data_IF_454831025711
#
_entry.id   IF_454831025711
#
_cell.length_a   1.000
_cell.length_b   1.000
_cell.length_c   1.000
_cell.angle_alpha   90.00
_cell.angle_beta   90.00
_cell.angle_gamma   90.00
#
_symmetry.space_group_name_H-M   'P 1'
#
loop_
_entity.id
_entity.type
_entity.pdbx_description
1 polymer ?
#
# COMPACT_ATOMS: atom_id res chain seq x y z
N UNK A 1 -0.84 7.54 0.84
CA UNK A 1 -0.57 6.82 -0.53
C UNK A 1 -1.77 7.09 -1.29
N UNK A 2 -1.47 7.00 -2.66
CA UNK A 2 -2.44 7.78 -3.32
C UNK A 2 -2.76 6.47 -4.53
N UNK A 3 -3.93 5.96 -5.09
CA UNK A 3 -3.83 5.27 -5.68
C UNK A 3 -4.92 5.72 -6.98
N UNK A 4 -5.01 4.95 -7.99
CA UNK A 4 -5.59 5.67 -9.25
C UNK A 4 -6.39 4.21 -9.84
N UNK A 5 -7.79 3.98 -10.15
CA UNK A 5 -8.50 3.20 -10.74
C UNK A 5 -8.97 3.89 -12.20
N UNK A 6 -9.30 2.55 -12.96
CA UNK A 6 -10.37 2.97 -14.01
C UNK A 6 -11.82 2.45 -13.80
N UNK A 7 -12.67 3.30 -14.51
CA UNK A 7 -14.04 3.03 -14.70
C UNK A 7 -14.46 1.84 -14.00
N UNK A 8 -14.36 1.03 -14.46
CA UNK A 8 -14.46 -0.39 -14.13
C UNK A 8 -14.31 -1.31 -13.18
N UNK A 9 -13.15 -0.44 -12.23
CA UNK A 9 -13.12 -0.97 -10.93
C UNK A 9 -14.30 0.23 -10.21
N UNK A 10 -14.69 0.78 -10.51
CA UNK A 10 -15.54 1.24 -9.65
C UNK A 10 -16.19 0.77 -8.57
N UNK A 11 -16.58 1.16 -7.30
CA UNK A 11 -17.15 0.00 -6.14
C UNK A 11 -16.07 0.08 -4.96
N UNK A 12 -16.63 -0.57 -3.79
CA UNK A 12 -15.43 -0.98 -2.96
C UNK A 12 -14.77 -1.86 -2.76
N UNK A 13 -13.61 -0.97 -2.38
CA UNK A 13 -11.76 -1.78 -2.68
C UNK A 13 -11.61 -2.49 -1.39
N UNK A 14 -11.21 -3.54 -1.27
CA UNK A 14 -10.02 -3.80 -0.15
C UNK A 14 -8.68 -3.97 -0.22
N UNK A 15 -7.86 -2.98 0.73
CA UNK A 15 -6.81 -2.64 -0.14
C UNK A 15 -5.88 -2.96 1.36
N UNK A 16 -4.82 -3.94 1.25
CA UNK A 16 -3.80 -4.36 2.00
C UNK A 16 -2.32 -4.26 1.78
N UNK A 17 -2.01 -3.70 2.51
CA UNK A 17 -0.51 -2.56 2.56
C UNK A 17 0.68 -3.70 3.63
N UNK A 18 1.28 -4.26 3.22
CA UNK A 18 2.38 -5.33 3.85
C UNK A 18 4.27 -4.79 3.53
N UNK A 19 4.63 -4.79 4.99
CA UNK A 19 6.05 -4.42 5.16
C UNK A 19 6.96 -5.30 5.04
N UNK A 20 7.47 -6.01 4.01
CA UNK A 20 8.24 -7.08 4.27
C UNK A 20 9.95 -6.40 4.10
N UNK A 21 10.48 -7.43 4.76
CA UNK A 21 12.39 -7.60 4.94
C UNK A 21 12.70 -8.25 3.51
N UNK A 22 14.15 -8.15 3.89
CA UNK A 22 14.85 -8.65 2.82
C UNK A 22 15.05 -10.24 2.67
N UNK A 23 14.89 -10.75 3.30
CA UNK A 23 14.20 -12.04 3.62
C UNK A 23 13.08 -12.51 3.09
N UNK A 24 11.81 -11.66 2.26
CA UNK A 24 10.63 -11.69 2.39
C UNK A 24 9.63 -12.05 4.00
N UNK A 25 10.24 -11.63 4.91
CA UNK A 25 9.41 -11.68 5.76
C UNK A 25 8.45 -10.69 6.41
N UNK A 26 7.39 -10.40 6.78
CA UNK A 26 6.55 -9.66 7.09
C UNK A 26 7.20 -8.71 8.73
N UNK A 27 7.25 -7.94 8.51
CA UNK A 27 7.85 -6.60 9.47
C UNK A 27 6.73 -6.42 10.49
N UNK A 28 5.71 -6.36 10.08
CA UNK A 28 4.18 -6.41 11.38
C UNK A 28 3.13 -7.12 10.76
N UNK A 29 2.46 -7.02 11.25
CA UNK A 29 0.68 -7.46 10.78
C UNK A 29 0.45 -6.08 9.67
N UNK A 30 0.00 -6.80 8.69
CA UNK A 30 -0.70 -6.19 7.49
C UNK A 30 -1.62 -5.18 7.88
N UNK A 31 -1.48 -4.10 7.45
CA UNK A 31 -2.44 -2.63 7.37
C UNK A 31 -3.78 -3.10 6.18
N UNK A 32 -4.65 -3.11 6.60
CA UNK A 32 -6.22 -3.19 5.87
C UNK A 32 -7.09 -1.77 5.88
N UNK A 33 -7.19 -1.77 4.59
CA UNK A 33 -8.12 -0.20 4.95
C UNK A 33 -9.45 -0.98 3.51
N UNK A 34 -10.32 -0.22 3.72
CA UNK A 34 -11.40 -0.22 2.04
C UNK A 34 -11.50 1.29 1.82
N UNK A 35 -11.55 1.53 0.52
CA UNK A 35 -12.28 2.59 -0.19
C UNK A 35 -13.30 2.50 -0.71
N UNK A 36 -14.42 3.29 -1.10
CA UNK A 36 -15.19 3.55 -1.58
C UNK A 36 -14.72 4.22 -2.82
N UNK A 37 -14.46 3.45 -4.52
CA UNK A 37 -14.11 4.39 -5.64
C UNK A 37 -15.11 4.86 -5.91
N UNK A 38 -15.38 6.03 -6.27
CA UNK A 38 -16.68 6.75 -7.52
C UNK A 38 -16.09 7.63 -8.32
N UNK A 39 -16.72 7.40 -9.36
CA UNK A 39 -16.30 8.46 -10.52
C UNK A 39 -17.46 10.10 -11.16
N UNK A 40 -16.98 10.73 -10.62
CA UNK A 40 -17.75 11.55 -10.82
C UNK A 40 -18.18 11.81 -12.19
N UNK A 41 -19.36 11.91 -12.79
CA UNK A 41 -19.75 12.42 -14.24
C UNK A 41 -19.41 10.83 -15.15
N UNK A 42 -18.36 11.38 -16.59
CA UNK A 42 -17.77 10.60 -17.15
C UNK A 42 -16.51 10.62 -17.01
N UNK A 43 -15.32 11.07 -16.13
CA UNK A 43 -14.40 10.24 -15.85
C UNK A 43 -13.78 9.34 -16.27
N UNK A 44 -12.48 9.22 -16.45
CA UNK A 44 -11.67 8.00 -17.43
C UNK A 44 -11.26 7.06 -16.13
N UNK A 45 -10.99 8.17 -15.23
CA UNK A 45 -10.13 7.37 -14.18
C UNK A 45 -10.45 8.30 -12.44
N UNK A 46 -10.45 7.80 -11.62
CA UNK A 46 -10.84 8.42 -9.69
C UNK A 46 -9.09 7.60 -8.92
N UNK A 47 -9.60 8.88 -8.53
CA UNK A 47 -8.27 8.71 -7.27
C UNK A 47 -8.65 8.84 -5.87
N UNK A 48 -8.33 7.90 -5.07
CA UNK A 48 -8.45 7.28 -3.70
C UNK A 48 -7.22 8.02 -3.23
N UNK A 49 -7.18 8.69 -2.12
CA UNK A 49 -5.90 9.31 -1.24
C UNK A 49 -6.02 8.38 0.40
N UNK A 50 -4.83 7.49 0.84
CA UNK A 50 -5.16 7.09 2.12
C UNK A 50 -3.87 7.12 3.10
N UNK A 51 -4.27 7.82 4.14
CA UNK A 51 -3.43 8.20 4.91
C UNK A 51 -3.65 7.03 6.22
N UNK A 52 -2.30 6.40 6.07
CA UNK A 52 -1.86 5.57 6.65
C UNK A 52 -1.27 5.79 8.06
N UNK A 53 -1.71 5.17 9.25
CA UNK A 53 -1.34 5.42 11.03
C UNK A 53 -0.20 4.17 10.68
N UNK A 54 1.19 4.02 10.81
CA UNK A 54 1.83 3.31 11.14
C UNK A 54 2.46 3.25 12.22
N UNK A 55 2.06 2.11 13.62
CA UNK A 55 1.98 1.91 14.65
C UNK A 55 3.00 0.98 14.61
N UNK A 56 4.37 1.25 15.76
CA UNK A 56 5.16 -0.17 16.18
C UNK A 56 6.00 -1.05 14.89
N UNK A 57 6.29 0.01 13.78
CA UNK A 57 7.45 -0.78 12.93
C UNK A 57 8.38 -0.87 13.51
N UNK A 58 8.87 -1.93 13.39
CA UNK A 58 10.61 -2.05 13.78
C UNK A 58 11.00 -2.71 12.53
N UNK A 59 12.37 -1.67 12.52
CA UNK A 59 13.14 -1.83 11.67
C UNK A 59 14.63 -2.37 11.90
N UNK A 60 15.02 -3.80 12.05
CA UNK A 60 16.19 -4.22 13.04
C UNK A 60 17.47 -4.06 12.49
N UNK A 61 17.41 -4.23 10.85
CA UNK A 61 18.05 -4.19 9.86
C UNK A 61 18.81 -3.12 9.09
N UNK A 62 19.62 -2.69 8.52
CA UNK A 62 19.92 -1.79 7.74
C UNK A 62 20.07 -2.94 6.54
N UNK A 63 19.25 -1.75 5.57
CA UNK A 63 19.29 -2.18 4.49
C UNK A 63 17.85 -2.38 3.52
N UNK A 64 17.45 -3.33 2.39
CA UNK A 64 16.09 -3.16 1.96
C UNK A 64 15.13 -3.29 2.68
N UNK A 65 14.05 -2.89 2.74
CA UNK A 65 12.57 -3.26 2.88
C UNK A 65 11.45 -3.37 1.96
N UNK A 66 10.50 -3.99 1.35
CA UNK A 66 9.80 -3.47 0.61
C UNK A 66 7.94 -2.86 0.97
N UNK A 67 7.76 -2.26 0.77
CA UNK A 67 5.55 -1.94 0.77
C UNK A 67 5.33 -2.50 0.51
N UNK A 68 4.54 -3.48 0.40
CA UNK A 68 3.50 -3.94 -0.95
C UNK A 68 1.84 -3.53 -0.72
N UNK A 69 1.41 -3.60 -1.83
CA UNK A 69 0.11 -2.47 -1.83
C UNK A 69 -0.77 -3.87 -2.97
N UNK A 70 -1.82 -4.16 -2.51
CA UNK A 70 -2.81 -5.14 -2.85
C UNK A 70 -4.13 -4.48 -2.48
N UNK A 71 -4.70 -4.63 -4.02
CA UNK A 71 -6.15 -4.64 -3.88
C UNK A 71 -7.26 -5.66 -4.32
N UNK A 72 -8.11 -6.00 -3.73
CA UNK A 72 -9.15 -6.99 -4.38
C UNK A 72 -8.32 -8.42 -4.19
N UNK A 73 -7.50 -8.88 -3.21
CA UNK A 73 -6.31 -9.90 -3.20
C UNK A 73 -5.23 -9.73 -3.95
N UNK A 74 -5.17 -8.66 -5.48
CA UNK A 74 -4.14 -8.94 -6.01
C UNK A 74 -3.06 -8.17 -5.74
N UNK A 75 -1.66 -7.86 -5.94
CA UNK A 75 -0.68 -7.09 -5.80
C UNK A 75 -0.69 -6.29 -7.07
N UNK A 76 -0.57 -4.63 -6.76
CA UNK A 76 -1.09 -3.62 -7.49
C UNK A 76 0.47 -2.82 -8.08
N UNK A 77 1.10 -2.86 -6.62
CA UNK A 77 2.62 -2.17 -6.27
C UNK A 77 3.22 -2.67 -5.60
N UNK A 78 4.98 -2.54 -5.21
CA UNK A 78 5.41 -2.59 -4.46
C UNK A 78 6.53 -0.96 -4.65
N UNK A 79 7.02 -0.93 -3.43
CA UNK A 79 7.46 0.15 -3.44
C UNK A 79 8.92 0.09 -2.04
N UNK A 80 10.39 0.25 -2.46
CA UNK A 80 11.58 0.13 -1.78
C UNK A 80 11.27 1.09 -0.83
N UNK A 81 11.79 0.61 0.52
CA UNK A 81 12.09 1.35 1.70
C UNK A 81 13.34 1.40 1.85
N UNK A 82 14.34 2.24 2.23
CA UNK A 82 15.60 1.88 2.29
C UNK A 82 16.46 2.20 4.41
N UNK A 83 16.91 1.46 4.72
CA UNK A 83 17.02 1.81 6.34
C UNK A 83 18.25 2.04 6.03
N UNK A 84 19.36 3.67 6.08
CA UNK A 84 20.49 3.15 6.51
C UNK A 84 21.08 4.23 7.56
N UNK A 85 22.07 3.81 7.65
CA UNK A 85 23.05 4.52 9.09
C UNK A 85 23.29 5.96 8.36
N UNK A 86 22.60 7.20 9.12
CA UNK A 86 23.40 8.46 8.60
C UNK A 86 24.48 8.75 9.10
N UNK A 87 25.81 9.06 8.42
CA UNK A 87 26.61 9.15 8.99
C UNK A 87 27.14 10.58 9.75
#
# INVERSE_FOLDING_TARGET
MKLRFERVEEGRKRIRIAFIDSDGAPVMPPLEATADVHFPGQDATSTVSLALNIHQLRLPRFGEYSIDVAVDDRQEASSPLYVSRIG
#
